data_IF_644525896337
#
_entry.id   IF_644525896337
#
_cell.length_a   1.000
_cell.length_b   1.000
_cell.length_c   1.000
_cell.angle_alpha   90.00
_cell.angle_beta   90.00
_cell.angle_gamma   90.00
#
_symmetry.space_group_name_H-M   'P 1'
#
loop_
_entity.id
_entity.type
_entity.pdbx_description
1 polymer ?
#
# COMPACT_ATOMS: atom_id res chain seq x y z
N UNK A 1 0.50 -26.52 -8.32
CA UNK A 1 0.38 -25.25 -6.88
C UNK A 1 -0.93 -24.32 -7.72
N UNK A 2 -2.48 -24.62 -7.48
CA UNK A 2 -3.09 -23.29 -7.72
C UNK A 2 -3.46 -22.34 -7.56
N UNK A 3 -3.77 -21.13 -7.86
CA UNK A 3 -3.65 -19.67 -7.50
C UNK A 3 -4.76 -19.45 -5.99
N UNK A 4 -5.55 -20.20 -5.80
CA UNK A 4 -5.91 -20.56 -4.46
C UNK A 4 -5.04 -21.03 -3.90
N UNK A 5 -4.34 -22.29 -3.64
CA UNK A 5 -3.07 -22.66 -2.73
C UNK A 5 -2.24 -21.21 -2.15
N UNK A 6 -1.79 -20.74 -3.26
CA UNK A 6 -1.40 -19.70 -3.33
C UNK A 6 -1.25 -18.80 -2.28
N UNK A 7 -2.71 -18.38 -2.62
CA UNK A 7 -3.34 -17.42 -1.33
C UNK A 7 -3.95 -17.51 -0.36
N UNK A 8 -4.30 -19.00 -0.31
CA UNK A 8 -4.60 -19.33 1.19
C UNK A 8 -2.78 -19.75 1.45
N UNK A 9 -2.03 -20.04 0.96
CA UNK A 9 -0.38 -20.15 1.65
C UNK A 9 -0.05 -18.15 1.94
N UNK A 10 -0.33 -17.33 1.36
CA UNK A 10 -0.05 -16.31 1.67
C UNK A 10 -0.87 -15.45 2.75
N UNK A 11 -2.41 -15.92 2.69
CA UNK A 11 -3.18 -15.58 3.70
C UNK A 11 -2.67 -16.06 5.11
N UNK A 12 -2.02 -17.40 5.03
CA UNK A 12 -2.13 -18.24 6.33
C UNK A 12 -0.12 -18.23 7.08
N UNK A 13 0.16 -17.17 5.88
CA UNK A 13 1.52 -16.60 6.18
C UNK A 13 1.56 -15.23 6.70
N UNK A 14 0.09 -14.31 7.21
CA UNK A 14 0.28 -13.11 7.61
C UNK A 14 1.05 -13.17 9.17
N UNK A 15 1.32 -12.23 9.66
CA UNK A 15 1.78 -12.32 11.23
C UNK A 15 0.85 -12.43 12.14
N UNK A 16 -0.73 -12.64 11.76
CA UNK A 16 -1.52 -12.83 12.80
C UNK A 16 -1.79 -13.79 12.99
N UNK A 17 -1.33 -15.23 12.29
CA UNK A 17 -1.94 -16.46 11.99
C UNK A 17 -0.36 -16.87 12.98
N UNK A 18 0.27 -16.06 13.95
CA UNK A 18 1.69 -16.70 14.40
C UNK A 18 1.47 -16.08 15.67
N UNK A 19 0.54 -17.31 16.34
CA UNK A 19 0.53 -17.44 18.14
C UNK A 19 -0.30 -17.24 18.68
N UNK A 20 -0.96 -17.94 19.58
CA UNK A 20 -2.10 -17.74 20.03
C UNK A 20 -2.18 -16.72 21.64
N UNK A 21 -3.58 -15.28 21.08
CA UNK A 21 -3.64 -14.68 22.33
C UNK A 21 -4.86 -14.01 21.55
N UNK A 22 -6.07 -14.08 22.51
CA UNK A 22 -7.15 -13.35 21.49
C UNK A 22 -7.37 -12.12 21.52
N UNK A 23 -6.54 -11.02 21.50
CA UNK A 23 -7.06 -9.93 21.51
C UNK A 23 -7.88 -9.55 19.93
N UNK A 24 -8.09 -10.11 19.15
CA UNK A 24 -9.20 -9.75 18.04
C UNK A 24 -9.70 -10.85 17.48
N UNK A 25 -10.59 -10.41 16.48
CA UNK A 25 -11.11 -11.50 15.68
C UNK A 25 -11.04 -11.17 14.42
N UNK A 26 -10.61 -11.75 13.25
CA UNK A 26 -10.13 -11.56 12.01
C UNK A 26 -11.26 -11.75 11.23
N UNK A 27 -12.39 -10.86 10.77
CA UNK A 27 -13.21 -11.81 9.71
C UNK A 27 -12.49 -12.33 8.56
N UNK A 28 -13.04 -13.19 8.40
CA UNK A 28 -12.39 -14.52 7.00
C UNK A 28 -13.33 -14.17 5.63
N UNK A 29 -13.11 -12.98 4.46
CA UNK A 29 -13.47 -12.65 3.48
C UNK A 29 -13.64 -13.86 2.57
N UNK A 30 -14.26 -14.60 2.05
CA UNK A 30 -14.60 -15.54 1.10
C UNK A 30 -14.41 -15.03 -0.16
N UNK A 31 -13.20 -15.06 -0.92
CA UNK A 31 -13.00 -14.37 -2.26
C UNK A 31 -13.00 -15.78 -3.33
N UNK A 32 -13.78 -15.52 -4.03
CA UNK A 32 -13.38 -16.70 -5.70
C UNK A 32 -13.11 -16.27 -6.41
N UNK A 33 -11.97 -16.30 -7.01
CA UNK A 33 -11.00 -15.60 -8.30
C UNK A 33 -12.12 -16.71 -9.82
N UNK A 34 -11.89 -15.56 -10.58
CA UNK A 34 -12.74 -16.18 -11.82
C UNK A 34 -11.62 -17.22 -12.86
N UNK A 35 -12.06 -18.62 -12.50
CA UNK A 35 -11.38 -19.52 -13.35
C UNK A 35 -11.46 -19.61 -14.75
N UNK A 36 -11.62 -18.39 -15.50
CA UNK A 36 -11.98 -18.36 -16.81
C UNK A 36 -11.08 -18.64 -17.84
N UNK A 37 -10.69 -19.12 -18.51
CA UNK A 37 -9.69 -19.01 -19.28
C UNK A 37 -8.58 -17.86 -20.23
N UNK A 38 -9.35 -17.15 -20.98
CA UNK A 38 -9.10 -15.67 -21.55
C UNK A 38 -8.81 -14.61 -19.54
N UNK A 39 -7.75 -14.40 -19.88
CA UNK A 39 -6.97 -13.65 -18.52
C UNK A 39 -7.35 -11.95 -18.56
N UNK A 40 -7.96 -11.65 -19.80
CA UNK A 40 -8.60 -10.29 -19.99
C UNK A 40 -10.15 -10.39 -18.85
N UNK A 41 -11.09 -11.64 -19.26
CA UNK A 41 -12.27 -11.63 -19.21
C UNK A 41 -12.26 -11.86 -17.78
N UNK A 42 -11.33 -13.12 -17.09
CA UNK A 42 -10.91 -13.42 -15.61
C UNK A 42 -10.82 -12.10 -14.75
N UNK A 43 -9.86 -11.23 -15.25
CA UNK A 43 -10.03 -9.89 -14.78
C UNK A 43 -11.35 -9.04 -14.40
N UNK A 44 -11.98 -8.82 -15.49
CA UNK A 44 -13.02 -7.94 -15.76
C UNK A 44 -13.95 -8.90 -14.74
N UNK A 45 -14.23 -9.67 -14.58
CA UNK A 45 -14.68 -10.43 -13.69
C UNK A 45 -14.36 -10.63 -12.29
N UNK A 46 -13.35 -10.77 -11.92
CA UNK A 46 -12.37 -10.31 -10.91
C UNK A 46 -12.52 -8.90 -10.16
N UNK A 47 -12.63 -8.00 -11.48
CA UNK A 47 -13.04 -6.23 -10.84
C UNK A 47 -14.39 -6.12 -10.06
N UNK A 48 -15.59 -7.07 -11.13
CA UNK A 48 -16.95 -6.90 -10.35
C UNK A 48 -17.05 -7.65 -9.52
N UNK A 49 -16.59 -9.09 -9.20
CA UNK A 49 -16.51 -9.63 -8.00
C UNK A 49 -16.18 -8.63 -6.74
N UNK A 50 -14.92 -7.84 -7.02
CA UNK A 50 -14.30 -7.61 -5.76
C UNK A 50 -14.93 -5.92 -5.59
N UNK A 51 -15.42 -4.91 -6.86
CA UNK A 51 -16.83 -4.05 -6.25
C UNK A 51 -17.80 -4.40 -5.35
N UNK A 52 -18.02 -6.14 -5.88
CA UNK A 52 -19.46 -6.20 -5.38
C UNK A 52 -19.29 -6.60 -3.39
N UNK A 53 -18.16 -7.34 -3.29
CA UNK A 53 -17.71 -7.48 -2.21
C UNK A 53 -16.99 -6.30 -0.78
N UNK A 54 -16.40 -5.78 -1.74
CA UNK A 54 -16.07 -4.06 -0.86
C UNK A 54 -16.51 -3.58 -0.68
N UNK A 55 -18.02 -3.14 -1.33
CA UNK A 55 -19.45 -2.59 -1.38
C UNK A 55 -19.55 -2.19 0.20
N UNK A 56 -19.93 -1.35 0.60
CA UNK A 56 -20.24 -1.18 2.14
C UNK A 56 -21.51 -1.84 2.14
N UNK A 57 -21.96 -1.96 3.57
CA UNK A 57 -23.24 -2.44 4.23
C UNK A 57 -23.80 -1.97 4.15
N UNK A 58 -25.44 -1.45 3.13
CA UNK A 58 -26.09 -0.74 3.92
C UNK A 58 -27.27 -1.14 4.42
N UNK A 59 -28.10 0.01 4.93
CA UNK A 59 -28.94 -0.30 6.40
C UNK A 59 -30.44 -0.86 5.19
N UNK A 60 -31.48 -2.03 6.14
CA UNK A 60 -32.17 -2.45 5.25
C UNK A 60 -33.19 -1.70 5.53
N UNK A 61 -33.42 -1.19 7.16
CA UNK A 61 -34.67 -0.20 7.22
C UNK A 61 -34.32 1.36 7.39
N UNK A 62 -35.54 2.03 6.66
CA UNK A 62 -35.77 3.11 6.19
C UNK A 62 -35.18 4.26 6.49
N UNK A 63 -33.58 4.60 6.60
CA UNK A 63 -32.97 5.55 6.99
C UNK A 63 -31.32 5.47 5.75
N UNK A 64 -31.67 6.08 5.03
CA UNK A 64 -30.30 6.49 4.08
C UNK A 64 -29.40 6.28 4.63
N UNK A 65 -28.56 5.37 4.81
CA UNK A 65 -26.98 5.38 5.05
C UNK A 65 -26.50 3.34 5.38
N UNK A 66 -25.56 3.88 5.75
CA UNK A 66 -24.59 2.61 5.83
C UNK A 66 -24.28 1.83 7.16
N UNK A 67 -24.30 0.92 7.34
CA UNK A 67 -24.36 0.10 8.56
C UNK A 67 -23.26 0.40 9.66
N UNK A 68 -22.21 -0.07 8.91
CA UNK A 68 -20.93 0.41 9.70
C UNK A 68 -20.30 1.75 9.58
N UNK A 69 -20.75 2.62 8.65
CA UNK A 69 -19.75 3.93 8.42
C UNK A 69 -20.23 4.56 9.90
N UNK A 70 -20.09 4.58 10.94
CA UNK A 70 -20.34 5.71 11.96
C UNK A 70 -19.13 6.04 12.72
N UNK A 71 -18.38 4.99 12.63
CA UNK A 71 -16.79 5.15 13.85
C UNK A 71 -15.26 5.15 12.32
N UNK A 72 -14.32 5.62 12.61
CA UNK A 72 -13.29 5.81 12.02
C UNK A 72 -12.87 4.10 11.86
N UNK A 73 -12.47 3.61 12.79
CA UNK A 73 -11.82 2.22 13.15
C UNK A 73 -12.56 1.13 12.84
N UNK A 74 -13.73 0.93 12.58
CA UNK A 74 -14.28 -0.08 12.13
C UNK A 74 -14.60 -0.23 10.83
N UNK A 75 -14.69 -1.69 10.56
CA UNK A 75 -14.94 -1.94 9.10
C UNK A 75 -16.26 -1.67 8.46
N UNK A 76 -15.84 -1.14 7.31
CA UNK A 76 -17.10 -0.71 6.69
C UNK A 76 -18.34 -1.93 6.07
N UNK A 77 -17.56 -2.98 5.60
CA UNK A 77 -18.18 -4.06 5.45
C UNK A 77 -18.73 -5.32 6.36
N UNK A 78 -17.36 -5.62 7.18
CA UNK A 78 -17.87 -6.67 8.11
C UNK A 78 -18.35 -5.88 9.66
N UNK A 79 -18.22 -4.85 10.01
CA UNK A 79 -18.63 -4.36 11.14
C UNK A 79 -17.11 -4.52 12.19
N UNK A 80 -16.41 -5.29 12.17
CA UNK A 80 -15.53 -5.46 12.95
C UNK A 80 -14.61 -3.89 13.52
N UNK A 81 -14.05 -3.99 14.82
CA UNK A 81 -12.84 -3.36 15.33
C UNK A 81 -11.37 -3.38 14.58
N UNK A 82 -11.25 -2.50 14.06
CA UNK A 82 -9.45 -2.92 13.56
C UNK A 82 -8.57 -2.41 14.10
N UNK A 83 -8.63 -1.04 15.16
CA UNK A 83 -7.53 -0.91 15.80
C UNK A 83 -6.10 -1.72 16.29
N UNK A 84 -6.83 -3.09 16.92
CA UNK A 84 -5.37 -3.84 16.71
C UNK A 84 -4.84 -5.05 15.62
N UNK A 85 -5.21 -4.77 14.51
CA UNK A 85 -5.65 -5.61 13.24
C UNK A 85 -4.09 -4.86 12.66
N UNK A 86 -3.11 -6.06 12.18
CA UNK A 86 -2.02 -5.67 11.26
C UNK A 86 -2.19 -5.10 9.73
N UNK A 87 -1.82 -4.40 9.39
CA UNK A 87 -1.82 -4.06 7.79
C UNK A 87 -0.81 -4.55 7.00
N UNK A 88 0.19 -5.03 8.26
CA UNK A 88 1.39 -4.86 7.33
C UNK A 88 2.34 -3.86 5.98
N UNK A 89 2.59 -4.25 5.04
CA UNK A 89 3.04 -3.32 4.14
C UNK A 89 1.76 -2.17 3.63
N UNK A 90 0.24 -2.51 3.50
CA UNK A 90 -0.41 -2.00 3.15
C UNK A 90 -0.67 -0.27 4.39
N UNK A 91 -0.08 -0.93 5.28
CA UNK A 91 -0.17 0.42 6.16
C UNK A 91 -0.10 1.90 5.99
N UNK A 92 1.26 1.83 5.51
CA UNK A 92 2.14 2.73 4.93
C UNK A 92 1.95 3.41 3.39
N UNK A 93 1.14 2.37 2.21
CA UNK A 93 0.19 2.90 1.55
C UNK A 93 -1.12 3.34 1.26
N UNK A 94 -1.76 3.50 2.60
CA UNK A 94 -3.37 3.76 2.54
C UNK A 94 -3.50 4.42 4.07
N UNK A 95 -3.09 3.98 5.19
CA UNK A 95 -3.00 4.58 6.12
C UNK A 95 -2.26 5.72 6.55
N UNK A 96 -1.50 6.23 5.61
CA UNK A 96 -0.74 7.74 6.04
C UNK A 96 -1.00 8.24 5.04
N UNK A 97 -1.01 10.02 5.40
CA UNK A 97 -1.79 10.95 4.98
C UNK A 97 -0.35 11.22 3.71
N UNK A 98 -0.51 11.35 2.72
CA UNK A 98 0.60 11.81 1.67
C UNK A 98 1.48 13.14 1.90
N UNK A 99 0.82 14.21 2.01
CA UNK A 99 1.32 14.89 2.57
C UNK A 99 2.26 15.15 4.24
N UNK A 100 1.71 14.83 5.08
CA UNK A 100 1.80 15.17 6.80
C UNK A 100 2.71 13.43 6.96
N UNK A 101 2.44 12.36 6.51
CA UNK A 101 3.05 11.00 7.02
C UNK A 101 2.29 10.88 7.92
N UNK A 102 1.12 11.33 8.59
CA UNK A 102 0.43 10.89 9.57
C UNK A 102 -0.42 9.61 9.60
N UNK A 103 -0.21 8.71 10.83
CA UNK A 103 -1.50 7.69 10.70
C UNK A 103 -2.59 8.88 10.67
N UNK A 104 -3.58 7.89 9.07
CA UNK A 104 -4.81 8.52 9.40
C UNK A 104 -5.70 6.92 8.92
N UNK A 105 -6.66 6.60 9.28
CA UNK A 105 -7.60 5.67 8.91
C UNK A 105 -7.95 5.75 7.34
N UNK A 106 -7.61 5.09 7.16
CA UNK A 106 -8.28 4.88 5.56
C UNK A 106 -9.68 4.99 4.97
N UNK A 107 -10.37 6.05 4.09
CA UNK A 107 -11.70 6.48 4.16
C UNK A 107 -12.22 5.79 2.96
N UNK A 108 -12.97 4.66 2.58
CA UNK A 108 -13.71 4.08 1.42
C UNK A 108 -14.27 4.70 1.11
N UNK A 109 -14.88 4.99 -0.11
CA UNK A 109 -16.08 5.39 -0.67
C UNK A 109 -17.09 4.44 -1.06
N UNK A 110 -18.18 4.87 -1.05
CA UNK A 110 -19.68 4.43 -1.14
C UNK A 110 -19.63 3.66 -2.30
N UNK A 111 -18.88 3.75 -3.52
CA UNK A 111 -18.55 3.32 -4.57
C UNK A 111 -17.29 2.28 -4.76
N UNK A 112 -16.55 1.83 -3.74
CA UNK A 112 -15.35 1.60 -3.49
C UNK A 112 -14.61 2.12 -4.57
N UNK A 113 -14.46 3.03 -5.87
CA UNK A 113 -13.37 3.31 -6.43
C UNK A 113 -13.51 4.87 -6.02
N UNK A 114 -12.25 5.33 -5.80
CA UNK A 114 -11.57 6.81 -5.72
C UNK A 114 -13.00 7.98 -6.38
N UNK A 115 -13.46 8.96 -5.67
CA UNK A 115 -14.06 9.83 -6.21
C UNK A 115 -15.61 9.31 -6.60
N UNK A 116 -16.20 7.93 -6.39
CA UNK A 116 -17.52 6.88 -6.83
C UNK A 116 -18.23 6.94 -5.42
N UNK A 117 -19.08 8.35 -5.22
CA UNK A 117 -19.90 8.40 -3.97
C UNK A 117 -19.61 9.36 -3.45
N UNK A 118 -19.41 9.37 -1.83
CA UNK A 118 -19.48 9.66 -0.76
C UNK A 118 -18.19 9.38 0.20
N UNK A 119 -17.55 9.37 0.75
CA UNK A 119 -16.11 9.34 2.02
C UNK A 119 -17.24 8.45 2.92
N UNK A 120 -17.02 7.53 3.20
CA UNK A 120 -17.54 7.34 4.63
C UNK A 120 -16.39 7.27 5.91
N UNK A 121 -17.38 7.13 7.01
CA UNK A 121 -16.46 7.49 8.21
C UNK A 121 -16.38 6.17 8.76
N UNK A 122 -15.48 5.15 8.42
CA UNK A 122 -15.14 3.64 9.00
C UNK A 122 -13.53 3.85 7.83
N UNK A 123 -12.75 2.32 7.94
CA UNK A 123 -12.07 1.72 7.14
C UNK A 123 -12.52 0.26 7.17
N UNK A 124 -11.42 -0.31 6.19
CA UNK A 124 -11.34 -2.19 5.99
C UNK A 124 -10.56 -2.95 6.90
N UNK A 125 -11.07 -3.90 7.02
CA UNK A 125 -10.68 -4.78 7.32
C UNK A 125 -9.27 -5.29 6.88
N UNK A 126 -7.82 -5.49 7.72
CA UNK A 126 -6.47 -6.23 6.50
C UNK A 126 -7.24 -6.82 5.49
N UNK A 127 -7.92 -7.57 5.44
CA UNK A 127 -8.47 -8.41 4.06
C UNK A 127 -9.00 -7.84 2.86
N UNK A 128 -10.02 -7.02 3.48
CA UNK A 128 -10.84 -6.08 2.41
C UNK A 128 -9.64 -4.86 2.15
N UNK A 129 -8.56 -4.67 2.93
CA UNK A 129 -7.44 -3.72 2.39
C UNK A 129 -7.21 -4.47 1.10
N UNK A 130 -6.08 -5.48 1.41
CA UNK A 130 -5.90 -6.60 0.45
C UNK A 130 -6.57 -6.67 -0.89
N UNK A 131 -7.72 -6.86 -0.46
CA UNK A 131 -8.58 -7.26 -1.96
C UNK A 131 -8.77 -5.73 -2.74
N UNK A 132 -8.71 -4.42 -1.73
CA UNK A 132 -8.81 -2.88 -2.72
C UNK A 132 -7.44 -3.14 -3.33
N UNK A 133 -6.38 -3.05 -2.70
CA UNK A 133 -5.18 -3.13 -3.20
C UNK A 133 -5.11 -3.87 -4.60
N UNK A 134 -5.70 -4.96 -4.40
CA UNK A 134 -5.47 -5.79 -6.05
C UNK A 134 -6.92 -5.21 -6.98
N UNK A 135 -7.63 -4.70 -6.66
CA UNK A 135 -8.62 -4.31 -7.31
C UNK A 135 -8.13 -2.90 -8.10
N UNK A 136 -6.94 -2.22 -7.46
CA UNK A 136 -6.77 -1.08 -8.18
C UNK A 136 -5.33 -1.44 -8.99
N UNK A 137 -4.74 -2.77 -8.43
CA UNK A 137 -3.94 -3.43 -9.65
C UNK A 137 -4.54 -3.91 -10.85
N UNK A 138 -5.72 -4.47 -10.71
CA UNK A 138 -6.25 -4.54 -12.28
C UNK A 138 -7.15 -3.64 -12.73
N UNK A 139 -7.59 -2.07 -12.09
CA UNK A 139 -8.25 -1.05 -12.81
C UNK A 139 -6.78 -1.04 -13.53
N UNK A 140 -6.12 -0.78 -12.76
CA UNK A 140 -4.38 -0.10 -13.41
C UNK A 140 -4.10 -1.17 -14.82
N UNK A 141 -4.11 -2.13 -14.77
CA UNK A 141 -3.52 -3.28 -16.33
C UNK A 141 -5.06 -2.70 -16.71
N UNK A 142 -5.96 -2.90 -16.40
CA UNK A 142 -7.18 -2.90 -17.65
C UNK A 142 -6.85 -1.22 -18.02
N UNK A 143 -6.57 -0.16 -18.04
CA UNK A 143 -6.69 0.74 -18.12
C UNK A 143 -5.58 0.64 -19.23
N UNK A 144 -4.39 0.35 -18.78
CA UNK A 144 -3.01 0.23 -19.60
C UNK A 144 -3.49 -0.82 -20.86
N UNK A 145 -4.04 -1.45 -20.93
CA UNK A 145 -4.69 -2.44 -21.89
C UNK A 145 -5.79 -1.57 -22.92
N UNK A 146 -6.38 -0.94 -22.08
CA UNK A 146 -7.38 -0.11 -23.16
C UNK A 146 -6.60 1.25 -23.42
N UNK A 147 -5.87 1.37 -22.89
CA UNK A 147 -4.43 2.40 -23.90
C UNK A 147 -3.68 1.78 -25.15
N UNK A 148 -3.73 0.27 -24.84
CA UNK A 148 -3.40 0.14 -26.38
C UNK A 148 -4.40 0.10 -27.59
N UNK A 149 -5.79 -0.04 -27.19
CA UNK A 149 -6.89 -0.01 -27.68
C UNK A 149 -6.99 1.24 -28.19
N UNK A 150 -6.60 2.80 -27.64
CA UNK A 150 -6.90 3.73 -27.57
C UNK A 150 -6.29 4.55 -28.73
N UNK A 151 -4.99 3.88 -29.41
CA UNK A 151 -4.07 4.30 -30.62
C UNK A 151 -4.95 3.95 -31.80
N UNK A 152 -5.62 2.59 -31.77
CA UNK A 152 -6.87 1.97 -32.71
C UNK A 152 -7.97 2.89 -32.81
N UNK A 153 -8.51 3.32 -31.47
CA UNK A 153 -9.69 4.52 -31.33
C UNK A 153 -9.30 5.76 -32.37
N UNK A 154 -7.81 6.53 -32.06
CA UNK A 154 -7.64 7.71 -31.96
C UNK A 154 -7.57 7.57 -33.79
N UNK A 155 -7.17 6.25 -34.56
CA UNK A 155 -6.42 5.95 -35.87
C UNK A 155 -7.75 6.45 -36.22
N UNK A 156 -8.84 5.36 -35.87
CA UNK A 156 -10.03 5.82 -36.11
C UNK A 156 -10.82 6.83 -36.22
N UNK A 157 -10.59 7.97 -35.64
CA UNK A 157 -11.04 9.39 -35.42
C UNK A 157 -9.99 10.50 -35.89
N UNK A 158 -9.03 9.97 -37.16
CA UNK A 158 -8.06 10.66 -37.72
C UNK A 158 -7.06 11.41 -37.28
N UNK A 159 -6.46 10.69 -35.81
CA UNK A 159 -5.37 11.45 -35.46
C UNK A 159 -4.38 10.67 -36.15
N UNK A 160 -3.48 11.63 -36.39
CA UNK A 160 -1.92 11.21 -36.64
C UNK A 160 -1.22 11.48 -35.58
N UNK A 161 -0.77 10.09 -34.70
CA UNK A 161 0.37 10.93 -33.91
C UNK A 161 1.99 10.25 -34.71
N UNK A 162 2.34 11.52 -34.61
CA UNK A 162 4.23 11.49 -34.92
C UNK A 162 4.76 11.13 -33.95
N UNK A 163 5.39 10.43 -34.02
CA UNK A 163 6.48 9.26 -33.21
C UNK A 163 7.88 10.84 -33.23
N UNK A 164 8.21 10.98 -31.90
CA UNK A 164 8.97 12.57 -31.58
C UNK A 164 10.26 10.52 -31.50
N UNK A 165 11.37 10.80 -31.86
CA UNK A 165 12.08 10.12 -32.04
C UNK A 165 13.11 10.59 -30.61
N UNK A 166 12.62 9.56 -29.50
CA UNK A 166 13.29 9.73 -27.80
C UNK A 166 14.97 9.71 -28.76
N UNK A 167 15.69 10.33 -28.87
CA UNK A 167 17.16 10.02 -28.79
C UNK A 167 17.87 8.63 -27.95
N UNK A 168 18.79 8.68 -28.41
CA UNK A 168 19.31 7.29 -28.26
C UNK A 168 19.11 7.07 -26.70
N UNK A 169 18.94 5.76 -26.43
CA UNK A 169 19.20 5.43 -24.76
C UNK A 169 20.35 5.44 -24.61
N UNK A 170 20.81 6.08 -23.75
CA UNK A 170 22.43 5.62 -23.22
C UNK A 170 22.17 3.97 -22.33
N UNK A 171 23.27 3.57 -23.44
CA UNK A 171 23.42 1.78 -22.41
C UNK A 171 23.60 2.26 -20.92
N UNK A 172 22.84 2.10 -20.78
CA UNK A 172 22.68 2.20 -19.27
C UNK A 172 23.26 0.17 -18.82
N UNK A 173 24.42 0.62 -17.81
CA UNK A 173 24.41 -0.47 -17.49
C UNK A 173 23.70 -1.84 -16.95
N UNK A 174 23.20 -3.06 -16.89
CA UNK A 174 22.11 -3.36 -16.89
C UNK A 174 22.40 -3.62 -15.20
N UNK A 175 23.31 -3.90 -14.51
CA UNK A 175 23.57 -3.99 -12.81
C UNK A 175 22.66 -2.77 -12.34
N UNK A 176 23.60 -1.71 -12.78
CA UNK A 176 22.95 -0.25 -12.14
C UNK A 176 21.53 0.27 -12.35
N UNK A 177 20.80 -0.11 -13.27
CA UNK A 177 19.23 -0.49 -13.43
C UNK A 177 18.80 -1.11 -12.19
N UNK A 178 19.32 -2.52 -12.34
CA UNK A 178 19.05 -3.77 -11.38
C UNK A 178 18.98 -3.35 -9.77
N UNK A 179 19.95 -2.16 -9.26
CA UNK A 179 20.11 -1.82 -7.99
C UNK A 179 19.18 -0.29 -7.81
N UNK A 180 19.07 0.08 -8.97
CA UNK A 180 18.38 1.81 -8.61
C UNK A 180 16.97 1.73 -7.79
N UNK A 181 16.37 0.77 -7.84
CA UNK A 181 15.03 0.59 -6.95
C UNK A 181 15.57 0.31 -5.70
N UNK A 182 16.34 -0.01 -5.01
CA UNK A 182 16.84 -0.36 -3.56
C UNK A 182 17.60 1.04 -3.61
N UNK A 183 18.56 1.60 -3.77
CA UNK A 183 18.79 3.23 -3.83
C UNK A 183 17.47 4.46 -3.84
N UNK A 184 16.69 4.09 -4.32
CA UNK A 184 15.32 5.03 -4.30
C UNK A 184 14.71 4.59 -3.13
N UNK A 185 14.59 3.37 -3.22
CA UNK A 185 14.03 2.64 -1.41
C UNK A 185 14.73 3.26 -0.99
N UNK A 186 16.37 3.19 0.03
CA UNK A 186 16.90 3.21 0.99
C UNK A 186 16.85 5.00 1.17
N UNK A 187 17.01 5.58 -0.34
CA UNK A 187 16.54 7.25 -0.24
C UNK A 187 15.35 7.64 0.89
N UNK A 188 14.43 6.70 0.25
CA UNK A 188 13.05 7.28 0.63
C UNK A 188 12.80 7.15 2.28
N UNK A 189 13.91 6.06 2.70
CA UNK A 189 13.61 5.27 4.12
C UNK A 189 14.84 6.28 4.82
N UNK A 190 15.47 7.26 4.10
CA UNK A 190 16.33 8.76 4.90
C UNK A 190 17.72 7.88 5.00
N UNK A 191 17.80 6.96 4.64
CA UNK A 191 19.42 6.57 4.54
C UNK A 191 20.25 7.07 3.85
N UNK A 192 21.86 7.49 4.34
CA UNK A 192 22.36 8.24 3.39
C UNK A 192 23.40 7.43 2.47
N UNK A 193 22.88 8.05 1.09
CA UNK A 193 23.74 7.33 -0.27
C UNK A 193 24.67 8.51 -0.59
N UNK A 194 25.87 7.77 -0.63
CA UNK A 194 27.33 8.54 -0.77
C UNK A 194 27.40 8.35 -2.08
N UNK A 195 27.69 9.14 -3.25
CA UNK A 195 28.09 9.02 -4.42
C UNK A 195 29.73 9.93 -4.15
N UNK A 196 30.24 8.83 -4.69
CA UNK A 196 32.11 8.98 -5.26
C UNK A 196 32.05 9.12 -6.87
N UNK A 197 31.92 10.60 -7.13
CA UNK A 197 32.19 10.86 -9.16
C UNK A 197 33.49 10.91 -9.34
N UNK A 198 33.54 10.48 -10.58
CA UNK A 198 35.21 10.33 -10.66
C UNK A 198 35.58 12.10 -11.08
N UNK A 199 36.64 12.49 -11.09
CA UNK A 199 37.51 13.91 -10.93
C UNK A 199 37.32 14.54 -12.81
N UNK A 200 37.49 13.02 -13.38
CA UNK A 200 37.57 13.30 -14.58
C UNK A 200 36.75 12.97 -15.90
N UNK A 201 35.94 12.00 -15.26
CA UNK A 201 34.78 11.72 -16.59
C UNK A 201 33.17 12.44 -15.80
N UNK A 202 33.01 12.55 -14.41
CA UNK A 202 31.72 13.34 -13.45
C UNK A 202 31.15 12.08 -13.39
N UNK A 203 31.27 10.62 -14.07
CA UNK A 203 30.02 9.68 -13.80
C UNK A 203 30.48 9.13 -11.93
N UNK A 204 29.58 8.34 -11.92
CA UNK A 204 29.21 8.15 -10.55
C UNK A 204 29.96 7.01 -10.31
N UNK A 205 31.45 6.62 -9.58
CA UNK A 205 31.85 5.47 -9.94
C UNK A 205 31.60 4.67 -9.16
N UNK A 206 31.10 4.71 -7.60
CA UNK A 206 30.90 4.16 -6.18
C UNK A 206 29.29 5.00 -5.75
N UNK A 207 28.95 3.93 -5.36
CA UNK A 207 27.79 4.84 -4.60
C UNK A 207 28.00 3.46 -3.15
N UNK A 208 27.39 3.68 -1.88
CA UNK A 208 27.38 3.41 -0.52
C UNK A 208 26.10 3.59 -0.24
N UNK A 209 25.11 2.90 0.39
CA UNK A 209 24.35 2.72 1.61
C UNK A 209 25.24 2.39 2.64
N UNK A 210 25.12 3.72 3.70
CA UNK A 210 25.72 4.06 5.20
C UNK A 210 24.51 3.33 6.05
N UNK A 211 24.48 2.10 6.61
CA UNK A 211 23.46 1.73 7.53
C UNK A 211 24.04 2.06 8.88
N UNK A 212 23.63 3.39 9.86
CA UNK A 212 23.88 3.43 11.10
C UNK A 212 22.98 2.91 11.53
N UNK A 213 23.43 2.03 12.46
CA UNK A 213 22.38 0.74 13.11
C UNK A 213 22.03 1.58 14.52
N UNK A 214 22.17 2.84 14.71
CA UNK A 214 21.65 3.88 16.08
C UNK A 214 20.67 4.57 15.30
N UNK A 215 21.15 5.42 14.38
CA UNK A 215 20.09 6.24 13.27
C UNK A 215 18.53 4.88 13.44
N UNK A 216 18.98 3.75 12.70
CA UNK A 216 18.39 2.89 12.50
C UNK A 216 17.68 1.98 13.60
N UNK A 217 18.27 1.84 14.58
CA UNK A 217 16.68 1.58 15.92
C UNK A 217 15.98 2.86 16.49
N UNK A 218 16.03 4.17 15.98
CA UNK A 218 15.51 5.53 15.93
C UNK A 218 14.47 5.60 15.50
N UNK A 219 14.73 4.89 13.85
CA UNK A 219 13.81 5.07 12.94
C UNK A 219 12.76 4.40 13.25
N UNK A 220 11.72 5.50 13.03
CA UNK A 220 10.38 4.35 13.82
C UNK A 220 9.74 3.18 13.66
N UNK A 221 9.82 2.50 14.82
CA UNK A 221 9.14 1.18 13.95
C UNK A 221 7.73 1.25 13.26
N UNK A 222 7.75 0.68 11.21
CA UNK A 222 6.72 1.14 10.72
C UNK A 222 5.55 0.86 11.46
N UNK A 223 4.67 1.11 12.45
CA UNK A 223 3.36 0.74 12.85
C UNK A 223 2.62 0.03 12.48
N UNK A 224 2.12 -0.81 12.25
CA UNK A 224 1.51 -1.57 11.15
C UNK A 224 0.12 -1.59 11.42
N UNK A 225 -0.33 -1.20 12.94
CA UNK A 225 -1.51 -1.33 13.29
C UNK A 225 -2.50 0.42 13.73
N UNK A 226 -3.88 -0.07 13.34
CA UNK A 226 -4.52 1.74 13.51
C UNK A 226 -4.52 1.96 15.24
N UNK A 227 -4.24 1.40 16.21
CA UNK A 227 -4.97 1.25 17.40
C UNK A 227 -3.01 1.97 18.05
N UNK A 228 -2.01 1.50 17.59
CA UNK A 228 -0.96 1.79 17.84
C UNK A 228 -0.34 3.75 18.15
N UNK A 229 -1.25 4.31 18.55
CA UNK A 229 -1.15 6.17 19.07
C UNK A 229 0.05 5.92 19.75
N UNK A 230 1.62 5.12 19.29
CA UNK A 230 2.69 6.61 19.61
C UNK A 230 2.39 7.61 18.73
N UNK A 231 1.79 8.93 19.60
CA UNK A 231 1.95 10.06 19.00
C UNK A 231 3.22 10.00 18.77
N UNK A 232 3.41 10.97 17.90
CA UNK A 232 4.90 11.67 17.29
C UNK A 232 5.80 12.10 18.34
N UNK A 233 4.82 12.27 19.48
CA UNK A 233 5.12 12.79 21.02
C UNK A 233 5.88 12.54 21.79
N UNK A 234 5.12 11.05 21.97
CA UNK A 234 5.59 9.66 22.76
C UNK A 234 6.59 9.57 22.66
N UNK A 235 7.30 9.44 20.89
CA UNK A 235 8.26 8.88 21.16
C UNK A 235 9.11 10.04 20.98
N UNK A 236 9.10 11.14 20.98
CA UNK A 236 10.24 12.34 21.39
C UNK A 236 10.13 12.29 23.00
N UNK A 237 9.41 12.04 23.72
CA UNK A 237 9.18 11.93 25.29
C UNK A 237 9.98 10.82 25.46
N UNK A 238 10.21 9.62 24.81
CA UNK A 238 10.71 8.55 25.54
C UNK A 238 12.20 8.50 24.63
N UNK A 239 12.59 9.50 23.66
CA UNK A 239 14.06 10.04 23.14
C UNK A 239 14.53 10.89 24.29
N UNK A 240 13.86 12.18 24.56
CA UNK A 240 13.96 12.72 25.92
C UNK A 240 14.81 12.29 27.36
N UNK A 241 13.56 10.88 27.64
CA UNK A 241 13.79 10.41 28.28
C UNK A 241 15.49 9.25 28.65
N UNK A 242 15.31 8.55 27.58
CA UNK A 242 16.60 8.40 27.36
C UNK A 242 17.99 8.85 27.38
N UNK A 243 17.56 9.72 26.46
CA UNK A 243 19.01 10.86 26.81
C UNK A 243 19.32 11.67 27.96
N UNK A 244 18.49 11.73 29.05
CA UNK A 244 18.66 12.40 30.38
C UNK A 244 19.05 10.93 31.27
N UNK A 245 18.40 9.63 31.21
CA UNK A 245 18.89 8.53 32.10
C UNK A 245 21.02 8.42 31.35
N UNK A 246 21.15 8.85 29.82
CA UNK A 246 22.39 8.52 30.09
C UNK A 246 23.35 9.39 30.13
N UNK A 247 22.59 10.58 30.38
CA UNK A 247 23.37 12.26 31.11
C UNK A 247 23.98 11.37 32.36
N UNK A 248 23.09 10.88 33.01
CA UNK A 248 22.72 10.59 34.72
C UNK A 248 23.87 8.89 34.86
N UNK A 249 23.51 8.34 34.02
CA UNK A 249 24.80 6.98 34.04
C UNK A 249 26.24 7.62 33.71
N UNK A 250 26.75 8.97 32.72
CA UNK A 250 27.80 9.25 32.71
C UNK A 250 28.38 10.16 33.86
N UNK A 251 27.95 10.38 34.83
CA UNK A 251 28.33 11.11 36.20
C UNK A 251 28.74 10.38 37.01
#
# INVERSE_FOLDING_TARGET
MTNEDRMSALMGQLPQNRGLDWDAVMPVIEFTFSTHADPVKARKQNIKKAMKTLRPTKRITGFFGYKFANAPFRCVITGVDCRNMDYGDLFNQYFRDPSTMQARPFRPWTGVIEGKGRQLNGTYCPQAMQLYHLLQEWLEQEDQENERGFFKAMKKKGVKFVPIKKGPKKEEAPLIVKWTPAFIEAQRDGLPIIHYKNPITGENDITMIVFDNRILANTMPQNTTLGSNMSVDKYYQMVERAAKEEQEQSQ
#
